data_IF_189894356637
#
_entry.id   IF_189894356637
#
_cell.length_a   1.000
_cell.length_b   1.000
_cell.length_c   1.000
_cell.angle_alpha   90.00
_cell.angle_beta   90.00
_cell.angle_gamma   90.00
#
_symmetry.space_group_name_H-M   'P 1'
#
loop_
_entity.id
_entity.type
_entity.pdbx_description
1 polymer ?
#
# COMPACT_ATOMS: atom_id res chain seq x y z
N UNK A 1 48.67 15.48 51.47
CA UNK A 1 47.21 14.41 51.79
C UNK A 1 46.68 14.16 50.15
N UNK A 2 46.62 13.28 49.17
CA UNK A 2 45.77 13.03 48.09
C UNK A 2 44.40 13.57 47.80
N UNK A 3 43.80 13.93 47.08
CA UNK A 3 42.77 14.38 47.04
C UNK A 3 41.69 12.94 46.95
N UNK A 4 40.91 13.34 47.64
CA UNK A 4 39.50 12.45 47.36
C UNK A 4 39.39 11.36 46.22
N UNK A 5 39.19 10.44 45.89
CA UNK A 5 38.51 9.74 44.77
C UNK A 5 37.01 10.41 44.52
N UNK A 6 36.63 10.59 43.29
CA UNK A 6 35.92 11.17 42.74
C UNK A 6 35.20 10.51 42.94
N UNK A 7 33.70 10.60 42.90
CA UNK A 7 32.52 10.13 42.75
C UNK A 7 32.12 9.32 41.99
N UNK A 8 32.73 8.18 41.72
CA UNK A 8 31.89 7.19 40.58
C UNK A 8 30.31 7.54 40.49
N UNK A 9 29.80 8.26 39.71
CA UNK A 9 28.29 8.19 39.07
C UNK A 9 28.31 7.23 38.76
N UNK A 10 26.70 6.03 39.62
CA UNK A 10 26.71 4.56 38.69
C UNK A 10 25.92 5.29 37.38
N UNK A 11 25.99 4.18 36.10
CA UNK A 11 25.35 4.58 35.40
C UNK A 11 23.56 4.31 36.37
N UNK A 12 22.79 5.38 35.91
CA UNK A 12 21.45 4.75 35.92
C UNK A 12 20.86 4.07 34.90
N UNK A 13 20.77 2.98 35.27
CA UNK A 13 20.11 2.37 34.01
C UNK A 13 18.58 2.71 34.06
N UNK A 14 18.56 3.35 32.91
CA UNK A 14 17.18 4.02 32.63
C UNK A 14 16.44 3.01 31.97
N UNK A 15 15.10 3.58 33.28
CA UNK A 15 13.73 2.78 32.86
C UNK A 15 13.68 2.25 31.33
N UNK A 16 13.25 0.82 31.20
CA UNK A 16 12.92 0.45 29.81
C UNK A 16 11.84 1.90 29.28
N UNK A 17 12.16 2.18 28.30
CA UNK A 17 11.39 3.49 27.43
C UNK A 17 9.50 2.86 27.56
N UNK A 18 9.02 3.29 27.86
CA UNK A 18 7.38 2.94 27.45
C UNK A 18 7.80 2.75 25.82
N UNK A 19 6.73 1.05 25.61
CA UNK A 19 6.72 0.16 24.54
C UNK A 19 6.35 1.31 23.72
N UNK A 20 7.13 1.42 22.35
CA UNK A 20 7.17 1.95 21.30
C UNK A 20 5.51 2.85 21.08
N UNK A 21 4.20 3.73 21.18
CA UNK A 21 3.23 3.89 21.03
C UNK A 21 2.83 3.64 20.03
N UNK A 22 1.76 2.46 20.10
CA UNK A 22 1.12 1.65 18.59
C UNK A 22 0.46 2.70 17.94
N UNK A 23 1.37 3.39 17.13
CA UNK A 23 0.98 4.23 15.44
C UNK A 23 -0.31 3.49 15.53
N UNK A 24 -1.73 3.92 15.51
CA UNK A 24 -2.77 3.74 15.07
C UNK A 24 -3.11 4.37 13.63
N UNK A 25 -2.92 3.31 12.46
CA UNK A 25 -3.06 3.83 11.23
C UNK A 25 -5.14 4.47 10.75
N UNK A 26 -5.45 5.38 10.87
CA UNK A 26 -6.78 5.95 10.96
C UNK A 26 -6.58 6.51 9.25
N UNK A 27 -8.13 6.23 8.84
CA UNK A 27 -8.92 6.47 7.39
C UNK A 27 -10.16 6.99 7.57
N UNK A 28 -10.65 8.24 7.22
CA UNK A 28 -11.65 9.12 6.64
C UNK A 28 -12.28 8.30 5.90
N UNK A 29 -13.77 7.72 6.14
CA UNK A 29 -14.25 6.97 4.98
C UNK A 29 -14.91 8.46 4.19
N UNK A 30 -14.68 8.11 3.20
CA UNK A 30 -15.18 8.69 1.81
C UNK A 30 -16.90 9.00 1.92
N UNK A 31 -18.22 8.55 2.70
CA UNK A 31 -19.28 8.07 2.77
C UNK A 31 -19.37 9.35 3.62
N UNK A 32 -19.52 8.79 5.16
CA UNK A 32 -19.67 9.10 6.25
C UNK A 32 -19.03 10.03 6.96
N UNK A 33 -17.74 10.24 6.64
CA UNK A 33 -17.05 11.43 6.85
C UNK A 33 -16.11 10.76 8.01
N UNK A 34 -16.52 10.25 8.81
CA UNK A 34 -15.90 9.19 10.22
C UNK A 34 -14.50 8.99 10.04
N UNK A 35 -13.66 9.60 10.93
CA UNK A 35 -12.31 8.56 10.96
C UNK A 35 -12.42 7.12 11.81
N UNK A 36 -11.78 6.33 11.28
CA UNK A 36 -12.10 5.00 11.22
C UNK A 36 -10.43 4.34 11.52
N UNK A 37 -10.25 3.64 12.32
CA UNK A 37 -9.34 2.76 12.65
C UNK A 37 -8.92 2.39 11.57
N UNK A 38 -7.99 1.46 10.91
CA UNK A 38 -8.04 1.08 9.44
C UNK A 38 -8.27 -0.75 9.66
N UNK A 39 -8.07 -1.18 10.91
CA UNK A 39 -8.30 -2.83 10.87
C UNK A 39 -9.50 -3.02 10.88
N UNK A 40 -10.91 -1.35 11.02
CA UNK A 40 -12.28 -1.67 11.59
C UNK A 40 -12.47 -1.40 10.28
N UNK A 41 -11.83 -0.52 9.25
CA UNK A 41 -12.09 0.23 8.13
C UNK A 41 -13.16 -0.71 7.15
N UNK A 42 -12.68 -1.87 6.75
CA UNK A 42 -13.56 -2.51 5.80
C UNK A 42 -14.76 -3.06 6.04
N UNK A 43 -15.02 -3.37 7.68
CA UNK A 43 -15.98 -3.69 8.73
C UNK A 43 -17.13 -2.18 8.71
N UNK A 44 -16.43 -1.19 9.22
CA UNK A 44 -17.38 -0.14 8.93
C UNK A 44 -17.97 0.11 7.55
N UNK A 45 -17.06 -0.31 6.18
CA UNK A 45 -17.68 -0.24 5.29
C UNK A 45 -18.77 -0.58 4.22
N UNK A 46 -18.92 -1.89 4.66
CA UNK A 46 -19.40 -3.30 4.67
C UNK A 46 -21.03 -2.60 5.47
N UNK A 47 -21.17 -1.88 6.52
CA UNK A 47 -22.38 -1.02 6.73
C UNK A 47 -22.80 0.45 5.90
N UNK A 48 -22.06 1.24 6.21
CA UNK A 48 -21.82 2.71 5.86
C UNK A 48 -22.02 2.74 4.17
N UNK A 49 -21.75 1.49 3.52
CA UNK A 49 -21.93 1.69 1.78
C UNK A 49 -22.45 0.27 1.70
N UNK A 50 -23.52 -0.46 2.59
CA UNK A 50 -24.26 -1.29 2.07
C UNK A 50 -24.95 -1.24 0.89
N UNK A 51 -24.76 -2.60 -0.12
CA UNK A 51 -25.11 -2.37 -1.18
C UNK A 51 -23.80 -2.00 -2.52
N UNK A 52 -23.32 -1.93 -2.14
CA UNK A 52 -21.94 -1.53 -3.05
C UNK A 52 -20.36 -2.21 -2.67
N UNK A 53 -19.70 -2.74 -3.68
CA UNK A 53 -18.49 -3.09 -3.70
C UNK A 53 -17.54 -2.34 -3.18
N UNK A 54 -17.75 -1.19 -2.32
CA UNK A 54 -16.58 -0.66 -1.87
C UNK A 54 -15.61 -1.39 -0.99
N UNK A 55 -16.56 -1.80 -0.24
CA UNK A 55 -15.74 -2.86 0.70
C UNK A 55 -14.89 -3.89 0.52
N UNK A 56 -15.14 -4.49 -0.34
CA UNK A 56 -14.38 -5.37 -1.59
C UNK A 56 -13.29 -4.46 -2.06
N UNK A 57 -13.29 -3.48 -2.86
CA UNK A 57 -12.41 -2.48 -3.62
C UNK A 57 -11.09 -2.21 -2.59
N UNK A 58 -11.76 -1.97 -0.96
CA UNK A 58 -10.93 -1.42 -0.39
C UNK A 58 -9.73 -2.60 0.30
N UNK A 59 -10.83 -3.63 0.50
CA UNK A 59 -10.04 -4.80 1.05
C UNK A 59 -8.90 -5.57 0.08
N UNK A 60 -8.80 -5.63 -0.88
CA UNK A 60 -8.01 -5.62 -2.08
C UNK A 60 -7.21 -4.52 -1.99
N UNK A 61 -7.34 -3.30 -2.41
CA UNK A 61 -6.47 -2.09 -2.20
C UNK A 61 -5.29 -2.54 -0.55
N UNK A 62 -5.79 -3.04 0.34
CA UNK A 62 -4.35 -3.32 1.57
C UNK A 62 -4.39 -4.64 1.66
N UNK A 63 -4.51 -5.40 1.20
CA UNK A 63 -4.18 -6.97 0.81
C UNK A 63 -3.08 -6.27 -0.25
N UNK A 64 -3.22 -5.57 -1.39
CA UNK A 64 -1.82 -5.40 -1.88
C UNK A 64 -0.88 -4.48 -1.61
N UNK A 65 -1.17 -3.64 -0.77
CA UNK A 65 -0.50 -2.56 0.07
C UNK A 65 0.81 -3.83 1.15
N UNK A 66 -0.53 -4.48 1.47
CA UNK A 66 0.45 -5.61 2.55
C UNK A 66 1.23 -6.60 1.55
N UNK A 67 0.93 -7.12 0.44
CA UNK A 67 1.63 -8.06 -0.17
C UNK A 67 3.29 -6.94 -0.79
N UNK A 68 2.76 -5.67 -1.48
CA UNK A 68 3.61 -4.76 -1.62
C UNK A 68 5.31 -4.50 -0.35
N UNK A 69 4.25 -3.97 0.92
CA UNK A 69 5.24 -4.55 1.88
C UNK A 69 6.01 -5.64 2.39
N UNK A 70 5.91 -6.36 2.37
CA UNK A 70 5.67 -8.23 2.46
C UNK A 70 6.99 -8.52 1.56
N UNK A 71 6.76 -8.18 0.35
CA UNK A 71 7.90 -8.44 -1.02
C UNK A 71 8.95 -7.23 -0.76
N UNK A 72 9.32 -6.18 -0.50
CA UNK A 72 10.07 -5.22 0.44
C UNK A 72 10.81 -5.93 1.19
N UNK A 73 10.67 -6.27 2.71
CA UNK A 73 11.27 -6.64 3.98
C UNK A 73 11.68 -7.83 3.27
N UNK A 74 11.20 -8.95 2.68
CA UNK A 74 11.08 -10.10 1.96
C UNK A 74 12.83 -9.61 1.10
N UNK A 75 13.04 -8.91 0.60
CA UNK A 75 14.25 -8.64 -0.37
C UNK A 75 15.51 -7.83 0.75
N UNK A 76 15.13 -7.18 1.54
CA UNK A 76 15.65 -6.26 2.61
C UNK A 76 15.97 -7.74 2.98
N UNK A 77 15.65 -8.35 3.31
CA UNK A 77 15.97 -9.50 4.37
C UNK A 77 17.10 -10.76 3.83
N UNK A 78 16.85 -10.60 2.41
CA UNK A 78 17.63 -11.66 1.44
C UNK A 78 18.94 -10.34 1.43
N UNK A 79 19.02 -8.78 0.89
CA UNK A 79 20.36 -8.27 1.28
C UNK A 79 20.71 -8.83 2.19
N UNK A 80 20.19 -8.67 3.77
CA UNK A 80 20.94 -9.03 4.71
C UNK A 80 21.50 -10.25 4.95
N UNK A 81 20.82 -11.31 4.75
CA UNK A 81 21.79 -12.25 4.33
C UNK A 81 22.59 -12.54 3.68
N UNK A 82 22.75 -12.11 2.22
CA UNK A 82 23.68 -12.27 1.00
C UNK A 82 24.97 -10.77 2.00
N UNK A 83 23.99 -9.95 2.51
CA UNK A 83 25.75 -9.27 3.11
C UNK A 83 26.58 -9.93 4.15
N UNK A 84 26.04 -10.37 4.82
CA UNK A 84 27.16 -10.86 6.21
C UNK A 84 27.35 -13.07 5.97
N UNK A 85 26.93 -13.26 4.88
CA UNK A 85 27.37 -14.33 3.92
C UNK A 85 26.50 -15.66 4.57
N UNK A 86 25.30 -15.43 5.39
CA UNK A 86 24.17 -15.91 5.94
C UNK A 86 23.64 -16.76 4.17
N UNK A 87 23.18 -18.27 4.82
CA UNK A 87 22.63 -19.19 3.97
C UNK A 87 21.56 -18.57 2.97
N UNK A 88 21.08 -18.55 2.15
CA UNK A 88 19.94 -17.61 1.78
C UNK A 88 18.67 -18.49 1.69
N UNK A 89 17.89 -18.19 1.98
CA UNK A 89 16.34 -19.00 1.85
C UNK A 89 15.76 -18.89 0.75
N UNK A 90 15.31 -19.81 0.51
CA UNK A 90 14.59 -20.20 -0.81
C UNK A 90 13.35 -20.57 -0.55
N UNK A 91 12.26 -19.48 -1.03
CA UNK A 91 10.59 -19.97 -0.71
C UNK A 91 10.32 -20.98 -1.69
N UNK A 92 9.61 -22.04 -1.05
CA UNK A 92 9.41 -23.24 -2.27
C UNK A 92 10.51 -23.66 -3.01
N UNK A 93 11.72 -23.12 -2.82
CA UNK A 93 12.74 -23.70 -3.58
C UNK A 93 13.12 -22.98 -4.99
N UNK A 94 12.22 -21.94 -4.93
CA UNK A 94 12.39 -21.32 -5.78
C UNK A 94 13.63 -20.33 -6.04
N UNK A 95 14.57 -20.16 -6.78
CA UNK A 95 16.27 -20.03 -6.77
C UNK A 95 15.81 -18.18 -7.81
N UNK A 96 16.22 -17.17 -7.64
CA UNK A 96 16.11 -15.89 -8.63
C UNK A 96 16.98 -15.84 -9.12
N UNK A 97 17.88 -16.32 -9.21
CA UNK A 97 18.89 -16.33 -10.60
C UNK A 97 18.57 -17.82 -11.53
N UNK A 98 18.10 -19.22 -10.80
CA UNK A 98 18.11 -20.46 -11.83
C UNK A 98 17.04 -20.22 -12.32
N UNK A 99 16.94 -21.03 -13.56
CA UNK A 99 15.59 -21.05 -14.18
C UNK A 99 14.27 -21.92 -13.82
N UNK A 100 14.96 -23.45 -13.23
CA UNK A 100 14.09 -24.17 -12.48
C UNK A 100 14.33 -24.77 -11.07
N UNK A 101 13.16 -25.22 -10.35
CA UNK A 101 13.59 -25.52 -9.04
C UNK A 101 14.61 -26.23 -8.64
N UNK A 102 14.72 -27.00 -9.93
CA UNK A 102 16.12 -28.48 -9.55
C UNK A 102 16.78 -28.13 -10.51
N UNK A 103 17.58 -26.90 -10.71
CA UNK A 103 18.43 -26.26 -11.48
C UNK A 103 19.64 -26.48 -10.43
N UNK A 104 19.59 -26.92 -9.06
CA UNK A 104 20.15 -26.73 -7.86
C UNK A 104 20.73 -28.18 -7.74
N UNK A 105 20.07 -29.16 -8.80
CA UNK A 105 21.03 -30.47 -8.61
C UNK A 105 21.75 -30.35 -9.84
N UNK A 106 23.04 -30.46 -9.30
CA UNK A 106 23.95 -30.62 -9.69
C UNK A 106 25.03 -29.52 -9.97
N UNK A 107 24.94 -28.15 -9.13
CA UNK A 107 26.13 -27.33 -8.35
C UNK A 107 26.83 -26.44 -9.19
N UNK A 108 25.95 -26.13 -10.74
CA UNK A 108 27.23 -25.39 -11.49
C UNK A 108 26.66 -23.95 -11.67
N UNK A 109 25.32 -23.84 -11.47
CA UNK A 109 25.20 -22.40 -12.36
C UNK A 109 25.02 -21.34 -11.19
N UNK A 110 24.93 -21.77 -9.54
CA UNK A 110 23.92 -20.56 -8.50
C UNK A 110 25.60 -20.87 -7.73
N UNK A 111 26.53 -21.50 -8.22
CA UNK A 111 27.81 -21.57 -6.97
C UNK A 111 29.10 -20.56 -7.33
N UNK A 112 29.41 -19.89 -8.51
CA UNK A 112 30.60 -19.16 -8.71
C UNK A 112 29.65 -17.61 -8.36
N UNK A 113 28.88 -17.54 -8.18
CA UNK A 113 27.80 -16.35 -8.18
C UNK A 113 27.87 -15.43 -6.98
N UNK A 114 28.33 -14.30 -7.42
CA UNK A 114 28.57 -12.92 -6.62
C UNK A 114 27.15 -12.11 -5.98
N UNK A 115 27.50 -12.00 -4.50
CA UNK A 115 26.66 -11.43 -4.01
C UNK A 115 25.39 -10.57 -4.69
N UNK A 116 26.52 -9.60 -5.24
CA UNK A 116 25.59 -8.94 -6.11
C UNK A 116 24.98 -9.04 -7.37
N UNK A 117 25.68 -9.96 -7.87
CA UNK A 117 24.85 -10.93 -9.25
C UNK A 117 23.69 -11.62 -8.70
N UNK A 118 23.85 -12.32 -7.71
CA UNK A 118 22.22 -12.62 -7.13
C UNK A 118 21.14 -12.00 -6.92
N UNK A 119 21.87 -10.58 -6.09
CA UNK A 119 20.57 -9.68 -5.95
C UNK A 119 19.96 -8.54 -7.28
N UNK A 120 21.09 -8.71 -8.30
CA UNK A 120 20.35 -8.00 -9.54
C UNK A 120 19.39 -8.90 -9.63
N UNK A 121 19.63 -10.55 -10.07
CA UNK A 121 18.74 -11.30 -10.51
C UNK A 121 17.27 -11.31 -9.26
N UNK A 122 17.44 -11.00 -8.30
CA UNK A 122 16.21 -10.95 -6.85
C UNK A 122 15.45 -9.70 -7.53
N UNK A 123 15.83 -8.36 -8.41
CA UNK A 123 15.29 -7.42 -8.86
C UNK A 123 14.80 -7.64 -10.14
N UNK A 124 15.68 -8.16 -10.49
CA UNK A 124 15.19 -8.26 -12.48
C UNK A 124 13.92 -9.13 -12.31
N UNK A 125 13.55 -10.16 -11.42
CA UNK A 125 12.85 -11.35 -11.37
C UNK A 125 11.79 -10.45 -10.96
N UNK A 126 11.12 -9.28 -9.50
CA UNK A 126 10.49 -9.55 -9.16
C UNK A 126 10.15 -7.80 -9.35
N UNK A 127 10.78 -7.02 -10.19
CA UNK A 127 10.37 -5.46 -10.58
C UNK A 127 9.05 -5.24 -11.25
N UNK A 128 8.92 -6.34 -12.07
CA UNK A 128 7.72 -6.33 -12.87
C UNK A 128 6.66 -6.50 -11.89
N UNK A 129 6.87 -7.38 -10.91
CA UNK A 129 5.21 -8.05 -10.34
C UNK A 129 5.16 -6.61 -9.05
N UNK A 130 6.22 -6.54 -8.77
CA UNK A 130 6.18 -5.73 -7.62
C UNK A 130 5.38 -3.89 -8.37
N UNK A 131 5.99 -3.77 -9.26
CA UNK A 131 5.08 -2.41 -10.12
C UNK A 131 3.55 -2.47 -10.76
N UNK A 132 3.00 -4.14 -10.62
CA UNK A 132 1.71 -4.69 -11.18
C UNK A 132 0.51 -4.85 -9.30
N UNK A 133 1.51 -4.81 -8.40
CA UNK A 133 1.21 -4.42 -7.56
C UNK A 133 0.89 -3.30 -6.82
N UNK A 134 1.89 -2.24 -7.41
CA UNK A 134 1.14 -1.01 -7.02
C UNK A 134 0.12 -0.63 -7.88
N UNK A 135 0.35 -0.60 -9.38
CA UNK A 135 -0.66 -0.20 -9.75
C UNK A 135 -1.74 -0.93 -9.37
N UNK A 136 -2.02 -2.19 -9.34
CA UNK A 136 -3.71 -2.38 -8.66
C UNK A 136 -3.94 -1.97 -7.48
N UNK A 137 -3.12 -1.86 -6.31
CA UNK A 137 -3.26 -1.03 -4.94
C UNK A 137 -3.99 0.08 -5.39
N UNK A 138 -3.16 1.05 -5.83
CA UNK A 138 -3.74 2.30 -6.62
C UNK A 138 -4.68 2.75 -7.56
N UNK A 139 -5.12 1.38 -8.67
CA UNK A 139 -6.55 1.30 -9.48
C UNK A 139 -7.44 1.41 -8.39
N UNK A 140 -7.48 0.21 -7.23
CA UNK A 140 -8.52 -0.36 -6.70
C UNK A 140 -9.03 1.19 -5.54
N UNK A 141 -7.89 1.55 -4.89
CA UNK A 141 -7.91 2.53 -4.15
C UNK A 141 -8.82 3.90 -4.63
N UNK A 142 -8.30 3.95 -5.69
CA UNK A 142 -9.43 5.07 -6.96
C UNK A 142 -10.55 4.63 -7.10
N UNK A 143 -10.74 3.78 -7.25
CA UNK A 143 -12.17 3.17 -8.13
C UNK A 143 -12.90 3.65 -6.35
N UNK A 144 -12.59 2.81 -5.49
CA UNK A 144 -12.87 3.02 -4.18
C UNK A 144 -13.38 4.50 -3.46
N UNK A 145 -12.68 5.30 -3.84
CA UNK A 145 -13.07 6.93 -3.14
C UNK A 145 -13.59 7.29 -4.47
N UNK A 146 -13.89 7.11 -5.95
CA UNK A 146 -14.62 7.75 -6.63
C UNK A 146 -16.13 6.94 -6.24
N UNK A 147 -16.07 5.68 -5.98
CA UNK A 147 -17.26 5.53 -5.21
C UNK A 147 -18.00 5.61 -4.43
N UNK A 148 -17.46 6.00 -3.08
CA UNK A 148 -17.99 6.70 -2.02
C UNK A 148 -18.10 8.01 -2.05
N UNK A 149 -17.34 9.05 -3.14
CA UNK A 149 -18.15 10.27 -3.51
C UNK A 149 -18.84 9.80 -4.08
N UNK A 150 -19.67 8.83 -5.31
CA UNK A 150 -20.70 8.92 -5.72
C UNK A 150 -21.77 8.76 -5.06
N UNK A 151 -21.75 7.97 -3.74
CA UNK A 151 -22.46 6.87 -3.10
C UNK A 151 -23.47 8.25 -2.54
N UNK A 152 -22.18 9.27 -1.30
CA UNK A 152 -22.51 10.44 -0.95
C UNK A 152 -23.47 11.60 -1.66
N UNK A 153 -23.46 11.68 -2.90
CA UNK A 153 -23.35 12.52 -3.60
C UNK A 153 -25.16 11.93 -4.17
N UNK A 154 -25.32 10.61 -3.98
CA UNK A 154 -26.52 10.19 -4.51
C UNK A 154 -27.52 10.05 -3.40
N UNK A 155 -26.90 10.27 -2.22
CA UNK A 155 -27.93 9.82 -0.67
C UNK A 155 -27.92 11.63 -0.58
N UNK A 156 -27.41 12.38 -0.97
CA UNK A 156 -27.44 14.05 -0.93
C UNK A 156 -28.78 14.35 -1.70
N UNK A 157 -28.91 13.79 -3.18
CA UNK A 157 -29.93 13.88 -3.89
C UNK A 157 -30.73 13.09 -3.74
N UNK A 158 -31.28 11.72 -3.54
CA UNK A 158 -32.00 10.90 -3.10
C UNK A 158 -32.65 11.85 -1.97
N UNK A 159 -31.99 12.36 -0.82
CA UNK A 159 -33.05 13.27 0.44
C UNK A 159 -33.24 14.51 -0.32
N UNK A 160 -32.64 15.32 -1.22
CA UNK A 160 -33.39 16.28 -1.61
C UNK A 160 -34.37 16.30 -2.14
N UNK A 161 -34.55 15.21 -3.49
CA UNK A 161 -36.15 14.77 -4.16
C UNK A 161 -36.81 14.20 -3.05
N UNK A 162 -36.51 13.59 -1.98
CA UNK A 162 -37.90 13.31 -0.77
C UNK A 162 -37.89 14.42 -0.07
N UNK A 163 -37.47 15.56 0.26
CA UNK A 163 -38.00 16.84 0.52
C UNK A 163 -38.99 17.74 -0.41
N UNK A 164 -38.19 17.40 -1.91
CA UNK A 164 -39.13 17.99 -3.15
C UNK A 164 -40.80 17.22 -3.20
N UNK A 165 -40.97 15.89 -2.96
CA UNK A 165 -41.80 14.50 -2.52
C UNK A 165 -43.08 15.97 -2.25
N UNK A 166 -42.98 16.05 -1.10
CA UNK A 166 -44.08 16.94 -0.06
C UNK A 166 -44.70 17.99 -0.85
N UNK A 167 -44.11 18.52 -1.84
CA UNK A 167 -44.54 19.54 -3.10
C UNK A 167 -45.68 19.15 -4.09
N UNK A 168 -45.50 17.70 -4.65
CA UNK A 168 -45.81 17.47 -5.65
C UNK A 168 -47.86 16.81 -5.44
N UNK A 169 -48.50 16.91 -6.69
CA UNK A 169 -49.78 16.95 -6.04
C UNK A 169 -50.63 15.52 -5.90
N UNK A 170 -49.68 14.50 -6.76
CA UNK A 170 -49.41 13.28 -6.21
C UNK A 170 -48.04 12.52 -5.88
N UNK A 171 -47.91 12.64 -4.59
CA UNK A 171 -46.84 12.58 -3.61
C UNK A 171 -46.40 10.66 -4.10
N UNK A 172 -47.13 10.09 -4.34
CA UNK A 172 -46.84 8.58 -4.42
C UNK A 172 -45.96 8.30 -6.32
N UNK A 173 -46.38 9.39 -6.77
CA UNK A 173 -45.92 9.49 -8.54
C UNK A 173 -44.57 9.27 -8.45
N UNK A 174 -44.03 8.15 -9.17
CA UNK A 174 -42.66 7.91 -9.42
C UNK A 174 -42.17 9.24 -9.95
N UNK A 175 -42.91 9.84 -10.69
CA UNK A 175 -42.42 10.82 -11.52
C UNK A 175 -42.97 12.04 -11.32
N UNK A 176 -43.32 12.10 -9.87
CA UNK A 176 -43.96 13.46 -9.43
C UNK A 176 -42.84 14.77 -9.87
N UNK A 177 -41.50 14.90 -9.63
CA UNK A 177 -40.69 16.00 -10.16
C UNK A 177 -41.22 16.37 -11.34
N UNK A 178 -41.67 15.90 -12.13
CA UNK A 178 -42.59 16.85 -13.58
C UNK A 178 -43.61 17.37 -13.43
N UNK A 179 -44.20 17.25 -11.91
CA UNK A 179 -45.40 18.36 -11.42
C UNK A 179 -44.98 19.17 -11.24
N UNK A 180 -43.15 19.51 -10.92
CA UNK A 180 -43.16 20.98 -9.57
C UNK A 180 -42.75 21.65 -10.35
N UNK A 181 -43.04 22.93 -10.19
CA UNK A 181 -42.43 24.21 -11.13
C UNK A 181 -41.40 24.43 -11.07
N UNK A 182 -40.56 25.13 -12.52
CA UNK A 182 -39.23 24.85 -12.51
C UNK A 182 -38.30 25.29 -11.37
N UNK A 183 -38.88 26.67 -10.82
CA UNK A 183 -38.10 27.37 -9.19
C UNK A 183 -37.92 26.17 -8.12
N UNK A 184 -38.77 25.22 -8.12
CA UNK A 184 -38.39 24.52 -7.15
C UNK A 184 -37.51 23.05 -7.33
N UNK A 185 -37.31 23.17 -8.60
CA UNK A 185 -36.37 22.25 -9.10
C UNK A 185 -34.97 23.15 -9.58
N UNK A 186 -34.91 24.52 -9.15
CA UNK A 186 -33.34 24.96 -9.09
C UNK A 186 -32.64 24.31 -8.19
N UNK A 187 -32.42 24.52 -7.57
CA UNK A 187 -32.07 23.74 -6.02
C UNK A 187 -31.24 22.17 -6.58
N UNK A 188 -31.97 21.71 -6.95
CA UNK A 188 -32.05 20.19 -7.43
C UNK A 188 -31.12 20.07 -8.73
N UNK A 189 -31.17 20.75 -9.44
CA UNK A 189 -30.47 21.44 -10.70
C UNK A 189 -28.67 22.00 -10.26
N UNK A 190 -28.80 22.75 -9.60
CA UNK A 190 -27.19 23.03 -8.86
C UNK A 190 -26.52 22.24 -8.11
N UNK A 191 -27.21 21.63 -7.56
CA UNK A 191 -26.89 20.33 -6.86
C UNK A 191 -26.36 19.25 -7.94
N UNK A 192 -27.17 18.60 -8.59
CA UNK A 192 -26.19 17.91 -9.98
C UNK A 192 -25.31 18.70 -10.56
N UNK A 193 -25.07 19.68 -10.88
CA UNK A 193 -24.07 20.28 -11.42
C UNK A 193 -22.78 20.78 -10.52
N UNK A 194 -23.00 20.98 -9.30
CA UNK A 194 -21.89 20.43 -8.04
C UNK A 194 -21.75 19.28 -8.20
N UNK A 195 -22.33 18.31 -7.97
CA UNK A 195 -21.92 16.83 -7.91
C UNK A 195 -21.11 16.31 -9.20
N UNK A 196 -21.02 16.82 -10.53
CA UNK A 196 -20.74 16.39 -11.39
C UNK A 196 -19.34 17.14 -11.10
N UNK A 197 -19.17 18.59 -11.04
CA UNK A 197 -18.12 19.41 -11.13
C UNK A 197 -16.82 18.59 -9.74
N UNK A 198 -17.69 18.16 -8.84
CA UNK A 198 -17.08 17.51 -7.93
C UNK A 198 -16.35 16.46 -8.04
N UNK A 199 -17.03 15.44 -9.10
CA UNK A 199 -16.83 14.09 -9.30
C UNK A 199 -15.72 14.03 -10.43
N UNK A 200 -15.34 15.15 -11.72
CA UNK A 200 -14.42 15.83 -12.68
C UNK A 200 -13.33 15.77 -11.51
N UNK A 201 -13.20 16.97 -10.79
CA UNK A 201 -12.30 17.36 -9.86
C UNK A 201 -11.77 16.34 -8.76
N UNK A 202 -12.43 15.33 -8.29
CA UNK A 202 -12.01 14.37 -7.62
C UNK A 202 -10.73 13.33 -8.83
N UNK A 203 -11.62 12.54 -9.78
CA UNK A 203 -11.17 12.15 -11.29
C UNK A 203 -9.88 12.97 -11.60
N UNK A 204 -9.64 14.11 -11.84
CA UNK A 204 -8.05 14.56 -12.04
C UNK A 204 -7.09 14.82 -10.64
N UNK A 205 -7.92 14.95 -9.37
CA UNK A 205 -6.44 14.87 -8.56
C UNK A 205 -6.53 13.41 -8.13
N UNK A 206 -7.31 12.27 -8.08
CA UNK A 206 -6.60 11.23 -7.85
C UNK A 206 -5.87 10.03 -8.83
N UNK A 207 -5.86 11.08 -10.42
CA UNK A 207 -4.96 10.66 -11.22
C UNK A 207 -3.51 11.21 -11.17
N UNK A 208 -3.64 12.78 -11.12
CA UNK A 208 -2.46 13.16 -10.12
C UNK A 208 -1.76 12.27 -9.43
N UNK A 209 -2.51 12.09 -8.03
CA UNK A 209 -2.38 11.48 -6.49
C UNK A 209 -1.33 9.68 -7.16
N UNK A 210 -2.38 9.42 -8.67
CA UNK A 210 -1.81 7.99 -8.59
C UNK A 210 -0.63 7.91 -9.14
N UNK A 211 -0.17 8.80 -10.38
CA UNK A 211 1.34 9.18 -11.25
C UNK A 211 1.95 9.45 -10.21
N UNK A 212 1.97 10.04 -9.14
CA UNK A 212 3.07 10.39 -8.28
C UNK A 212 3.43 9.35 -7.44
N UNK A 213 2.34 8.66 -6.85
CA UNK A 213 2.46 7.21 -5.34
C UNK A 213 3.27 6.30 -6.70
N UNK A 214 2.93 6.20 -7.98
CA UNK A 214 3.51 4.80 -8.66
C UNK A 214 5.07 4.96 -9.05
N UNK A 215 5.31 6.71 -9.21
CA UNK A 215 6.41 7.15 -9.24
C UNK A 215 7.34 6.81 -8.19
N UNK A 216 6.94 7.39 -7.35
CA UNK A 216 7.84 7.15 -5.98
C UNK A 216 8.09 5.74 -5.49
N UNK A 217 7.47 4.92 -5.86
CA UNK A 217 7.47 3.77 -6.00
C UNK A 217 8.56 2.95 -6.83
N UNK A 218 8.35 3.54 -8.52
CA UNK A 218 9.79 3.13 -8.81
C UNK A 218 11.09 3.96 -8.43
N UNK A 219 10.86 5.06 -8.04
CA UNK A 219 11.71 5.54 -7.85
C UNK A 219 12.71 5.41 -6.23
N UNK A 220 11.94 4.83 -5.54
CA UNK A 220 12.34 4.28 -4.22
C UNK A 220 12.84 2.55 -4.46
N UNK A 221 12.50 1.59 -5.56
CA UNK A 221 12.54 0.72 -5.73
C UNK A 221 14.25 0.91 -6.49
N UNK A 222 14.36 1.67 -7.73
CA UNK A 222 15.50 1.62 -8.00
C UNK A 222 16.58 2.31 -7.19
N UNK A 223 16.50 3.06 -5.98
CA UNK A 223 17.33 3.59 -4.85
C UNK A 223 17.42 2.11 -4.30
N UNK A 224 16.63 1.39 -3.61
CA UNK A 224 17.09 0.37 -3.01
C UNK A 224 17.95 -0.41 -4.77
N UNK A 225 17.29 -0.84 -5.34
CA UNK A 225 18.41 -1.62 -6.19
C UNK A 225 20.20 -1.21 -6.42
N UNK A 226 19.83 0.17 -6.75
CA UNK A 226 21.27 0.86 -6.57
C UNK A 226 22.13 0.09 -5.52
N UNK A 227 21.58 1.05 -4.06
CA UNK A 227 22.10 0.87 -3.08
C UNK A 227 22.82 -0.89 -2.41
N UNK A 228 21.54 -1.39 -2.74
CA UNK A 228 22.17 -2.73 -2.14
C UNK A 228 23.20 -3.33 -3.12
N UNK A 229 22.96 -3.18 -4.72
CA UNK A 229 24.21 -3.94 -5.69
C UNK A 229 25.66 -3.26 -5.01
N UNK A 230 25.12 -2.07 -5.13
CA UNK A 230 26.82 -1.02 -4.56
C UNK A 230 27.10 -1.17 -3.31
N UNK A 231 26.93 -1.93 -2.48
CA UNK A 231 26.94 -2.02 -1.01
C UNK A 231 27.53 -3.64 -1.38
N UNK A 232 27.04 -4.55 -2.19
CA UNK A 232 27.73 -5.56 -2.29
C UNK A 232 28.92 -5.62 -3.02
N UNK A 233 28.50 -4.82 -3.85
CA UNK A 233 29.60 -4.96 -4.98
C UNK A 233 31.28 -4.50 -4.01
N UNK A 234 30.78 -3.53 -3.21
CA UNK A 234 31.82 -3.15 -2.24
C UNK A 234 32.76 -4.42 -1.24
N UNK A 235 31.59 -4.59 -0.50
CA UNK A 235 31.80 -5.60 -0.09
C UNK A 235 32.65 -7.12 -0.60
N UNK A 236 32.11 -7.31 -1.87
CA UNK A 236 33.23 -8.33 -2.31
C UNK A 236 34.01 -8.35 -3.25
N UNK A 237 34.20 -6.68 -2.95
CA UNK A 237 35.92 -5.99 -3.23
C UNK A 237 36.66 -6.78 -2.09
N UNK A 238 36.45 -5.94 -1.24
CA UNK A 238 37.23 -5.57 -0.02
C UNK A 238 36.97 -7.41 0.76
N UNK A 239 36.30 -8.27 0.96
CA UNK A 239 36.19 -9.30 1.50
C UNK A 239 35.75 -10.41 0.33
N UNK A 240 36.40 -10.86 -0.53
CA UNK A 240 35.67 -11.92 -1.78
C UNK A 240 35.82 -13.06 -1.53
N UNK A 241 34.18 -13.49 -1.67
CA UNK A 241 33.99 -15.31 -1.25
C UNK A 241 34.94 -16.20 -1.17
N UNK A 242 35.73 -16.99 -0.84
CA UNK A 242 36.01 -18.38 -1.00
C UNK A 242 35.14 -19.33 -1.21
N UNK A 243 34.04 -19.14 -0.33
CA UNK A 243 33.04 -20.29 -0.66
C UNK A 243 31.82 -19.94 -1.51
N UNK A 244 31.03 -21.10 -2.31
CA UNK A 244 30.23 -20.68 -2.71
C UNK A 244 28.70 -20.44 -1.89
N UNK A 245 27.75 -19.39 -2.65
CA UNK A 245 26.50 -19.37 -2.09
C UNK A 245 25.67 -20.05 -1.29
N UNK A 246 25.53 -20.36 -0.04
CA UNK A 246 24.75 -20.75 0.27
C UNK A 246 23.06 -20.74 0.14
N UNK A 247 22.58 -21.99 0.55
CA UNK A 247 21.15 -22.11 -0.02
C UNK A 247 21.10 -23.27 0.40
N UNK A 248 18.91 -22.50 1.19
CA UNK A 248 18.30 -23.30 2.03
C UNK A 248 16.86 -23.15 1.51
N UNK A 249 16.22 -24.68 1.24
CA UNK A 249 14.90 -24.37 1.23
C UNK A 249 13.87 -24.52 2.73
N UNK A 250 13.12 -23.55 2.05
CA UNK A 250 12.09 -22.94 3.44
C UNK A 250 10.61 -23.57 2.71
N UNK A 251 10.00 -24.07 3.75
CA UNK A 251 8.88 -24.64 3.46
C UNK A 251 8.07 -23.57 2.74
#
# INVERSE_FOLDING_TARGET
MPPDPAHVVEPVIGNPGPPPAQIVELHTCGVCTDEIVKENFVQHLLDCAKGTNIAELMHLAFHFQNKIRKMANSIRNLFGDLYVDNPIKLPRGKCYHCKHRYSHKGWKNCFEMRRADYMMAIFEKTDFDYLELVKRYQANLKKARIMMLWLKQKRELDEKKAELRKYATDPSDKDYLKQLPTEMLKPLRQLKAKHTRNLRTLKAKLRMETERVVEFYINKRQAEKTTFITVLLTSDMMDPRLDPLQFVNVA
#
